data_IF_320439794131
#
_entry.id   IF_320439794131
#
_cell.length_a   1.000
_cell.length_b   1.000
_cell.length_c   1.000
_cell.angle_alpha   90.00
_cell.angle_beta   90.00
_cell.angle_gamma   90.00
#
_symmetry.space_group_name_H-M   'P 1'
#
loop_
_entity.id
_entity.type
_entity.pdbx_description
1 polymer ?
#
# COMPACT_ATOMS: atom_id res chain seq x y z
N UNK A 1 -10.95 27.02 -26.79
CA UNK A 1 -11.01 25.76 -27.16
C UNK A 1 -9.46 25.23 -27.32
N UNK A 2 -8.46 25.76 -27.69
CA UNK A 2 -7.36 25.23 -27.20
C UNK A 2 -6.95 24.94 -25.65
N UNK A 3 -7.45 25.69 -24.84
CA UNK A 3 -7.21 25.78 -23.69
C UNK A 3 -7.76 24.36 -23.12
N UNK A 4 -9.41 24.00 -22.89
CA UNK A 4 -9.78 22.52 -22.00
C UNK A 4 -8.91 20.89 -23.02
N UNK A 5 -8.45 21.50 -24.31
CA UNK A 5 -7.53 20.24 -24.72
C UNK A 5 -5.84 20.25 -23.75
N UNK A 6 -5.74 21.45 -23.46
CA UNK A 6 -4.32 21.42 -22.50
C UNK A 6 -4.18 20.65 -21.45
N UNK A 7 -5.66 20.84 -21.01
CA UNK A 7 -6.20 21.29 -19.64
C UNK A 7 -6.09 19.14 -19.85
N UNK A 8 -7.03 18.32 -20.63
CA UNK A 8 -7.24 17.39 -20.64
C UNK A 8 -5.92 16.56 -20.97
N UNK A 9 -4.72 17.17 -21.65
CA UNK A 9 -3.40 16.81 -21.94
C UNK A 9 -2.74 16.91 -21.04
N UNK A 10 -2.77 17.44 -19.88
CA UNK A 10 -1.97 17.61 -19.07
C UNK A 10 -2.55 16.69 -17.64
N UNK A 11 -3.83 16.48 -17.83
CA UNK A 11 -4.70 15.52 -16.85
C UNK A 11 -4.18 14.22 -17.02
N UNK A 12 -4.53 13.62 -18.10
CA UNK A 12 -3.76 12.66 -18.79
C UNK A 12 -2.39 12.22 -18.33
N UNK A 13 -1.27 13.23 -18.60
CA UNK A 13 -0.39 12.78 -18.86
C UNK A 13 -0.02 12.51 -17.03
N UNK A 14 -0.19 13.30 -16.05
CA UNK A 14 -0.08 13.41 -14.52
C UNK A 14 -0.82 12.23 -14.32
N UNK A 15 -2.11 11.61 -14.88
CA UNK A 15 -2.33 9.85 -14.46
C UNK A 15 -1.55 9.52 -15.00
N UNK A 16 -0.68 9.14 -16.19
CA UNK A 16 -0.35 8.08 -16.77
C UNK A 16 1.02 8.14 -15.67
N UNK A 17 1.87 9.43 -14.85
CA UNK A 17 3.09 9.26 -14.44
C UNK A 17 2.57 8.54 -13.03
N UNK A 18 1.57 9.07 -12.14
CA UNK A 18 1.39 8.53 -10.83
C UNK A 18 0.98 7.15 -10.95
N UNK A 19 0.00 6.87 -12.25
CA UNK A 19 0.13 5.34 -12.37
C UNK A 19 1.29 4.81 -12.22
N UNK A 20 2.40 4.70 -12.55
CA UNK A 20 3.51 4.34 -13.27
C UNK A 20 4.09 4.32 -11.59
N UNK A 21 4.65 5.79 -10.89
CA UNK A 21 5.08 6.05 -9.95
C UNK A 21 4.71 4.99 -8.61
N UNK A 22 3.08 4.93 -8.65
CA UNK A 22 2.56 4.59 -7.77
C UNK A 22 2.40 2.30 -8.20
N UNK A 23 2.94 1.98 -9.68
CA UNK A 23 2.70 0.88 -9.06
C UNK A 23 3.45 -0.10 -8.37
N UNK A 24 2.58 -1.20 -7.36
CA UNK A 24 3.38 -2.06 -7.26
C UNK A 24 4.16 -2.99 -7.74
N UNK A 25 5.24 -3.63 -7.14
CA UNK A 25 6.28 -4.14 -8.21
C UNK A 25 5.44 -5.50 -8.19
N UNK A 26 5.98 -6.15 -9.08
CA UNK A 26 5.65 -7.84 -9.21
C UNK A 26 5.80 -8.58 -8.25
N UNK A 27 4.90 -9.44 -7.35
CA UNK A 27 5.13 -9.85 -6.17
C UNK A 27 5.22 -9.45 -5.38
N UNK A 28 4.94 -8.01 -5.58
CA UNK A 28 4.97 -7.19 -3.64
C UNK A 28 3.99 -7.10 -2.86
N UNK A 29 3.95 -7.76 -2.16
CA UNK A 29 2.99 -8.03 -1.04
C UNK A 29 2.27 -6.71 -0.63
N UNK A 30 1.26 -6.54 -0.11
CA UNK A 30 0.42 -5.55 0.23
C UNK A 30 0.87 -4.11 1.59
N UNK A 31 1.93 -5.08 2.25
CA UNK A 31 2.61 -4.30 3.47
C UNK A 31 4.20 -3.55 3.08
N UNK A 32 4.30 -4.46 2.32
CA UNK A 32 5.87 -3.68 1.97
C UNK A 32 5.37 -2.58 0.98
N UNK A 33 4.77 -3.02 0.12
CA UNK A 33 3.91 -1.87 -0.85
C UNK A 33 3.69 -0.37 -0.40
N UNK A 34 2.82 -0.54 0.89
CA UNK A 34 2.19 0.34 1.26
C UNK A 34 3.29 1.07 2.21
N UNK A 35 4.28 -0.17 3.24
CA UNK A 35 5.49 0.71 3.97
C UNK A 35 6.29 1.28 3.28
N UNK A 36 6.81 1.53 1.78
CA UNK A 36 7.72 1.69 0.95
C UNK A 36 6.94 3.35 0.61
N UNK A 37 5.32 3.44 -0.21
CA UNK A 37 4.59 4.05 0.20
C UNK A 37 4.43 5.03 0.73
N UNK A 38 4.51 5.10 2.02
CA UNK A 38 4.54 5.90 3.59
C UNK A 38 5.56 6.69 3.53
N UNK A 39 6.66 5.71 3.20
CA UNK A 39 8.02 5.60 3.58
C UNK A 39 8.49 7.65 2.35
N UNK A 40 7.77 6.96 1.45
CA UNK A 40 7.72 7.99 -0.07
C UNK A 40 7.39 9.36 -0.21
N UNK A 41 6.01 9.12 0.27
CA UNK A 41 5.25 10.05 0.41
C UNK A 41 4.45 10.24 1.33
N UNK A 42 4.19 9.64 2.43
CA UNK A 42 3.64 9.75 3.50
C UNK A 42 2.17 9.56 3.56
N UNK A 43 1.70 9.95 4.53
CA UNK A 43 0.05 9.20 4.54
C UNK A 43 -1.04 10.78 4.72
N UNK A 44 -1.64 10.76 3.82
CA UNK A 44 -2.64 11.66 3.87
C UNK A 44 -4.30 11.37 4.60
N UNK A 45 -4.09 10.66 5.63
CA UNK A 45 -5.01 10.31 6.74
C UNK A 45 -6.23 9.51 5.86
N UNK A 46 -6.15 8.52 4.87
CA UNK A 46 -6.92 7.48 4.00
C UNK A 46 -6.33 6.19 3.25
N UNK A 47 -7.00 5.35 2.54
CA UNK A 47 -6.10 4.33 2.20
C UNK A 47 -5.57 4.02 0.83
N UNK A 48 -5.28 5.49 0.39
CA UNK A 48 -5.04 5.52 -1.10
C UNK A 48 -3.83 4.40 -1.23
N UNK A 49 -3.13 4.17 -0.93
CA UNK A 49 -2.24 3.16 -1.14
C UNK A 49 -2.62 1.47 -1.72
N UNK A 50 -3.26 1.61 0.09
CA UNK A 50 -3.75 -0.13 -0.13
C UNK A 50 -4.91 -0.12 -0.80
N UNK A 51 -6.02 0.42 -1.34
CA UNK A 51 -7.02 1.27 -2.14
C UNK A 51 -5.95 0.78 -3.48
N UNK A 52 -5.32 1.57 -3.82
CA UNK A 52 -4.20 1.47 -5.40
C UNK A 52 -3.96 0.26 -5.45
N UNK A 53 -3.22 -0.55 -4.76
CA UNK A 53 -2.96 -1.90 -4.77
C UNK A 53 -3.90 -2.79 -4.72
N UNK A 54 -5.29 -2.98 -3.81
CA UNK A 54 -6.31 -3.39 -4.42
C UNK A 54 -6.47 -3.61 -5.99
N UNK A 55 -6.95 -2.48 -6.47
CA UNK A 55 -7.38 -2.00 -7.98
C UNK A 55 -6.57 -2.95 -8.88
N UNK A 56 -5.36 -2.43 -8.46
CA UNK A 56 -4.37 -2.90 -9.62
C UNK A 56 -4.31 -4.11 -9.42
N UNK A 57 -3.74 -4.83 -8.15
CA UNK A 57 -3.07 -5.89 -7.84
C UNK A 57 -3.81 -7.30 -7.08
N UNK A 58 -4.82 -7.10 -6.90
CA UNK A 58 -5.79 -7.62 -6.27
C UNK A 58 -7.22 -7.66 -6.49
N UNK A 59 -7.74 -7.33 -7.73
CA UNK A 59 -8.97 -6.56 -7.81
C UNK A 59 -10.10 -7.25 -7.49
N UNK A 60 -9.94 -8.64 -7.04
CA UNK A 60 -11.22 -9.45 -6.65
C UNK A 60 -10.74 -9.22 -4.78
N UNK A 61 -9.97 -8.81 -4.12
CA UNK A 61 -10.14 -8.79 -2.93
C UNK A 61 -10.61 -7.69 -2.18
N UNK A 62 -12.31 -7.15 -2.19
CA UNK A 62 -12.95 -6.37 -2.40
C UNK A 62 -13.35 -6.38 -0.78
N UNK A 63 -13.49 -7.03 0.11
CA UNK A 63 -13.04 -6.75 1.41
C UNK A 63 -12.09 -6.68 2.13
N UNK A 64 -10.67 -5.67 1.21
CA UNK A 64 -9.45 -5.62 1.90
C UNK A 64 -9.52 -4.39 3.03
N UNK A 65 -10.21 -3.42 2.56
CA UNK A 65 -10.49 -1.78 3.36
C UNK A 65 -10.67 -2.21 4.21
N UNK A 66 -12.38 -2.89 4.55
CA UNK A 66 -13.41 -3.44 5.22
C UNK A 66 -12.52 -4.53 6.45
N UNK A 67 -11.77 -5.27 5.95
CA UNK A 67 -10.49 -6.30 6.80
C UNK A 67 -9.74 -5.75 7.67
N UNK A 68 -8.89 -4.11 6.75
CA UNK A 68 -8.13 -3.36 8.01
C UNK A 68 -9.14 -2.48 8.87
N UNK A 69 -9.92 -2.04 8.34
CA UNK A 69 -11.17 -1.16 9.30
C UNK A 69 -11.21 -2.21 10.59
N UNK A 70 -11.56 -3.53 10.14
CA UNK A 70 -11.26 -4.80 11.76
C UNK A 70 -10.14 -4.59 12.55
N UNK A 71 -9.07 -4.37 11.66
CA UNK A 71 -7.65 -4.48 12.55
C UNK A 71 -7.70 -2.71 12.98
N UNK A 72 -8.67 -1.60 13.23
CA UNK A 72 -8.16 -0.59 13.95
C UNK A 72 -7.91 0.07 12.48
N UNK A 73 -7.64 -0.23 11.82
CA UNK A 73 -7.01 0.73 10.52
C UNK A 73 -7.48 1.06 9.55
N UNK A 74 -7.74 3.05 9.98
CA UNK A 74 -8.52 3.78 9.13
C UNK A 74 -7.94 4.56 7.94
N UNK A 75 -6.47 4.56 8.16
CA UNK A 75 -5.53 5.22 7.05
C UNK A 75 -4.63 3.98 7.00
N UNK A 76 -3.77 4.46 5.84
CA UNK A 76 -2.41 3.06 5.24
C UNK A 76 -1.24 3.14 6.76
N UNK A 77 -1.63 4.54 7.00
CA UNK A 77 -0.71 4.31 8.46
C UNK A 77 -1.02 3.91 9.56
N UNK A 78 -2.11 3.72 9.82
CA UNK A 78 -2.76 3.08 11.18
C UNK A 78 -2.29 1.28 10.77
N UNK A 79 -2.17 0.98 10.12
CA UNK A 79 -2.00 -0.06 9.25
C UNK A 79 -0.24 -0.27 10.11
N UNK A 80 0.33 0.53 10.51
CA UNK A 80 1.33 0.07 10.86
C UNK A 80 1.69 0.51 12.36
N UNK A 81 0.95 1.30 12.59
CA UNK A 81 0.89 2.09 13.97
C UNK A 81 0.74 1.17 15.28
N UNK A 82 0.06 -0.40 15.32
CA UNK A 82 -0.31 -1.49 16.27
C UNK A 82 0.62 -2.23 16.03
N UNK A 83 1.80 -1.84 15.32
CA UNK A 83 3.04 -2.91 15.60
C UNK A 83 4.03 -1.71 16.58
N UNK A 84 3.65 -0.93 16.50
CA UNK A 84 4.93 0.37 16.99
C UNK A 84 4.77 0.10 18.40
N UNK A 85 3.75 0.09 19.35
CA UNK A 85 3.65 -0.30 20.42
C UNK A 85 4.77 -1.21 20.91
N UNK A 86 5.39 -2.26 20.23
CA UNK A 86 6.00 -3.79 20.79
C UNK A 86 7.18 -3.53 21.10
N UNK A 87 7.46 -2.37 20.85
CA UNK A 87 8.94 -1.61 21.89
C UNK A 87 10.23 -1.90 20.32
N UNK A 88 10.99 -1.47 20.53
CA UNK A 88 12.25 -1.19 19.69
C UNK A 88 11.96 -0.48 18.51
N UNK A 89 13.03 1.03 18.28
CA UNK A 89 12.41 2.02 17.19
C UNK A 89 12.37 1.78 15.93
N UNK A 90 11.48 2.14 14.89
CA UNK A 90 11.72 1.81 13.83
C UNK A 90 12.60 1.35 12.98
N UNK A 91 12.73 0.53 11.97
CA UNK A 91 14.04 -0.10 11.73
C UNK A 91 13.99 1.50 10.37
N UNK A 92 15.19 1.88 10.35
CA UNK A 92 15.70 2.82 9.15
C UNK A 92 15.31 2.35 7.93
N UNK A 93 15.25 0.76 7.39
CA UNK A 93 15.15 0.10 5.93
C UNK A 93 14.74 -1.17 6.45
N UNK A 94 13.48 -1.45 5.89
CA UNK A 94 12.51 -2.48 5.58
C UNK A 94 13.79 -3.57 4.82
N UNK A 95 13.91 -4.64 5.20
CA UNK A 95 14.43 -5.28 4.16
C UNK A 95 13.40 -5.78 2.99
N UNK A 96 14.10 -6.54 1.94
CA UNK A 96 13.22 -6.55 0.75
C UNK A 96 12.20 -7.53 0.67
N UNK A 97 11.11 -6.97 0.40
CA UNK A 97 10.01 -8.08 0.09
C UNK A 97 10.19 -9.31 -0.18
N UNK A 98 9.54 -10.60 0.73
CA UNK A 98 9.63 -12.19 0.08
C UNK A 98 8.52 -12.41 -0.74
N UNK A 99 7.84 -11.36 -1.06
CA UNK A 99 6.67 -11.76 -2.14
C UNK A 99 5.34 -12.91 -1.97
N UNK A 100 4.58 -12.86 -2.69
CA UNK A 100 3.62 -12.93 -2.48
C UNK A 100 2.82 -13.44 -4.15
N UNK A 101 1.78 -14.26 -4.00
CA UNK A 101 1.65 -14.56 -5.36
C UNK A 101 0.20 -13.46 -5.87
N UNK A 102 0.43 -13.48 -7.27
CA UNK A 102 -0.48 -12.17 -7.95
C UNK A 102 -1.61 -12.54 -7.30
N UNK A 103 -2.43 -10.95 -7.15
CA UNK A 103 -3.78 -11.25 -6.37
C UNK A 103 -4.04 -11.40 -5.27
N UNK A 104 -2.74 -11.64 -4.14
CA UNK A 104 -2.61 -11.88 -2.61
C UNK A 104 -2.86 -10.57 -2.10
N UNK A 105 -3.51 -10.50 -1.00
CA UNK A 105 -3.38 -9.12 -0.01
C UNK A 105 -3.19 -9.88 1.30
N UNK A 106 -2.78 -10.85 1.39
CA UNK A 106 -1.35 -11.39 2.65
C UNK A 106 -0.33 -11.12 2.52
N UNK A 107 -0.15 -10.52 4.04
CA UNK A 107 1.60 -10.08 3.81
C UNK A 107 2.35 -11.10 3.51
N UNK A 108 3.70 -11.08 3.43
CA UNK A 108 4.90 -11.76 3.11
C UNK A 108 5.36 -12.07 4.10
N UNK A 109 6.19 -12.99 4.30
CA UNK A 109 6.83 -13.94 5.39
C UNK A 109 7.83 -12.51 6.54
N UNK A 110 7.95 -11.45 6.01
CA UNK A 110 8.32 -10.70 7.02
C UNK A 110 7.62 -10.37 8.10
N UNK A 111 6.21 -10.21 7.87
CA UNK A 111 5.21 -9.72 8.64
C UNK A 111 4.65 -10.81 9.36
N UNK A 112 5.23 -11.86 9.88
CA UNK A 112 4.82 -13.27 10.64
C UNK A 112 5.68 -13.48 11.83
N UNK A 113 5.10 -13.46 13.01
CA UNK A 113 5.94 -13.44 14.07
C UNK A 113 5.65 -15.34 14.28
N UNK A 114 6.24 -15.40 15.59
CA UNK A 114 6.18 -17.13 15.88
C UNK A 114 4.64 -17.30 16.14
N UNK A 115 4.04 -16.45 16.88
CA UNK A 115 2.72 -16.87 16.67
C UNK A 115 1.45 -16.19 15.95
N UNK A 116 1.71 -16.63 14.42
CA UNK A 116 0.76 -16.17 13.44
C UNK A 116 0.82 -15.17 13.11
N UNK A 117 0.97 -14.56 11.95
CA UNK A 117 0.86 -13.24 11.09
C UNK A 117 0.26 -12.64 12.23
N UNK A 118 1.17 -11.20 12.21
CA UNK A 118 1.28 -9.95 12.95
C UNK A 118 0.45 -8.82 12.75
N UNK A 119 -1.00 -9.68 11.51
CA UNK A 119 -1.55 -9.03 10.50
C UNK A 119 -2.80 -9.95 10.61
#
# INVERSE_FOLDING_TARGET
MTDQRIDREAESFVRSLAGELLAPRSGECVLCYVADQLDEFGCDGTHRFSKWYQERQAPRATALLERLGRMGAYCDCEIFLNAADAGEGEPQVLPACLGVRRGSTQPCRLWWTERGSAY
#
